data_IF_229980430882
#
_entry.id   IF_229980430882
#
_cell.length_a   1.000
_cell.length_b   1.000
_cell.length_c   1.000
_cell.angle_alpha   90.00
_cell.angle_beta   90.00
_cell.angle_gamma   90.00
#
_symmetry.space_group_name_H-M   'P 1'
#
loop_
_entity.id
_entity.type
_entity.pdbx_description
1 polymer ?
#
# COMPACT_ATOMS: atom_id res chain seq x y z
N UNK A 1 6.50 -2.11 -21.16
CA UNK A 1 5.29 -1.10 -20.57
C UNK A 1 6.17 0.08 -20.28
N UNK A 2 5.05 1.40 -20.32
CA UNK A 2 5.54 3.03 -19.60
C UNK A 2 5.18 2.84 -18.13
N UNK A 3 5.81 4.14 -17.38
CA UNK A 3 4.98 4.48 -16.44
C UNK A 3 3.88 5.36 -16.91
N UNK A 4 3.00 5.60 -15.76
CA UNK A 4 1.96 6.39 -15.90
C UNK A 4 2.20 7.26 -14.59
N UNK A 5 2.60 8.90 -15.06
CA UNK A 5 2.95 9.86 -14.41
C UNK A 5 1.45 10.41 -13.78
N UNK A 6 1.26 10.87 -12.80
CA UNK A 6 0.03 11.40 -11.95
C UNK A 6 0.41 12.96 -12.14
N UNK A 7 1.47 12.91 -11.31
CA UNK A 7 2.22 14.65 -11.15
C UNK A 7 3.96 14.51 -11.44
N UNK A 8 4.42 15.34 -11.82
CA UNK A 8 6.01 15.49 -11.76
C UNK A 8 6.22 17.23 -11.84
N UNK A 9 7.46 17.37 -11.16
CA UNK A 9 7.94 18.68 -11.41
C UNK A 9 9.73 18.26 -11.48
N UNK A 10 10.42 19.50 -10.90
CA UNK A 10 11.90 18.81 -10.67
C UNK A 10 12.55 18.35 -9.74
N UNK A 11 11.87 18.30 -9.04
CA UNK A 11 11.68 17.78 -7.52
C UNK A 11 10.94 16.29 -6.84
N UNK A 12 9.95 15.75 -7.73
CA UNK A 12 9.36 14.94 -7.90
C UNK A 12 8.40 14.51 -8.93
N UNK A 13 8.29 12.78 -8.39
CA UNK A 13 7.34 12.50 -9.72
C UNK A 13 6.81 11.41 -8.74
N UNK A 14 5.03 11.60 -9.09
CA UNK A 14 4.42 10.83 -8.39
C UNK A 14 3.32 9.53 -9.72
N UNK A 15 3.41 8.53 -9.42
CA UNK A 15 3.15 7.26 -10.29
C UNK A 15 2.12 6.75 -10.12
N UNK A 16 1.18 6.18 -11.26
CA UNK A 16 0.29 5.24 -10.35
C UNK A 16 0.62 3.79 -11.49
N UNK A 17 1.18 3.45 -9.77
CA UNK A 17 1.64 1.66 -9.63
C UNK A 17 0.67 1.00 -10.50
N UNK A 18 0.64 0.14 -11.65
CA UNK A 18 -0.45 -0.87 -11.36
C UNK A 18 -0.17 -2.35 -9.92
N UNK A 19 -1.27 -3.04 -10.23
CA UNK A 19 -1.18 -4.29 -9.56
C UNK A 19 -0.20 -4.94 -10.43
N UNK A 20 0.44 -5.88 -9.41
CA UNK A 20 1.06 -7.30 -10.12
C UNK A 20 3.08 -6.61 -10.34
N UNK A 21 3.21 -5.86 -10.27
CA UNK A 21 4.55 -5.10 -10.10
C UNK A 21 5.03 -4.82 -9.01
N UNK A 22 6.30 -5.28 -8.73
CA UNK A 22 6.93 -5.18 -7.17
C UNK A 22 7.38 -3.58 -7.53
N UNK A 23 7.81 -2.88 -6.33
CA UNK A 23 8.46 -1.73 -6.65
C UNK A 23 9.89 -1.81 -7.19
N UNK A 24 10.41 -2.97 -6.70
CA UNK A 24 11.69 -3.23 -6.71
C UNK A 24 12.05 -4.60 -6.27
N UNK A 25 13.54 -4.62 -7.31
CA UNK A 25 13.86 -6.68 -6.63
C UNK A 25 13.60 -6.88 -5.32
N UNK A 26 13.22 -8.07 -5.03
CA UNK A 26 13.13 -8.82 -3.66
C UNK A 26 13.79 -10.30 -4.23
N UNK A 27 13.94 -11.05 -3.33
CA UNK A 27 15.24 -12.63 -2.68
C UNK A 27 13.87 -13.48 -3.90
N UNK A 28 12.54 -13.00 -4.49
CA UNK A 28 11.65 -14.06 -5.07
C UNK A 28 11.62 -13.24 -6.80
N UNK A 29 11.98 -12.09 -6.94
CA UNK A 29 12.26 -11.43 -8.40
C UNK A 29 12.82 -12.43 -9.11
N UNK A 30 12.84 -12.74 -10.09
CA UNK A 30 12.94 -13.60 -11.39
C UNK A 30 13.90 -12.43 -12.07
N UNK A 31 14.93 -12.82 -12.43
CA UNK A 31 16.20 -11.91 -13.63
C UNK A 31 15.17 -11.37 -14.51
N UNK A 32 14.31 -11.99 -15.03
CA UNK A 32 13.23 -11.39 -16.16
C UNK A 32 11.86 -10.64 -15.44
N UNK A 33 12.02 -10.12 -14.43
CA UNK A 33 10.82 -9.44 -13.88
C UNK A 33 11.24 -8.51 -14.12
N UNK A 34 9.91 -7.82 -14.68
CA UNK A 34 10.50 -6.06 -14.72
C UNK A 34 9.98 -5.00 -13.19
N UNK A 35 10.27 -4.15 -12.83
CA UNK A 35 9.89 -3.64 -11.54
C UNK A 35 9.38 -2.79 -11.68
N UNK A 36 8.95 -1.60 -10.71
CA UNK A 36 8.95 -0.14 -10.98
C UNK A 36 10.31 0.54 -11.08
N UNK A 37 11.17 0.17 -10.31
CA UNK A 37 12.66 0.78 -10.28
C UNK A 37 13.03 0.62 -11.37
N UNK A 38 13.40 -0.57 -12.33
CA UNK A 38 13.59 -0.43 -13.75
C UNK A 38 12.97 0.15 -14.89
N UNK A 39 11.70 0.55 -14.05
CA UNK A 39 10.76 1.13 -15.40
C UNK A 39 11.17 3.04 -15.18
N UNK A 40 11.22 3.15 -13.48
CA UNK A 40 12.18 4.60 -13.58
C UNK A 40 13.65 5.12 -14.39
N UNK A 41 14.38 3.83 -13.95
CA UNK A 41 15.65 3.61 -14.90
C UNK A 41 15.85 4.22 -16.34
N UNK A 42 14.46 3.46 -16.63
CA UNK A 42 14.03 3.57 -18.57
C UNK A 42 13.74 5.05 -18.72
N UNK A 43 13.29 5.54 -17.97
CA UNK A 43 12.07 7.02 -18.12
C UNK A 43 13.46 7.70 -17.64
N UNK A 44 13.89 7.84 -16.49
CA UNK A 44 15.21 8.71 -16.01
C UNK A 44 16.17 7.57 -15.90
N UNK A 45 17.56 7.94 -16.06
CA UNK A 45 18.96 7.10 -15.95
C UNK A 45 19.34 7.86 -15.20
N UNK A 46 19.27 8.89 -15.01
CA UNK A 46 19.93 9.80 -13.97
C UNK A 46 19.31 9.85 -12.22
N UNK A 47 18.18 9.05 -12.18
CA UNK A 47 17.74 8.83 -10.67
C UNK A 47 18.73 7.41 -10.44
N UNK A 48 19.32 7.22 -10.93
CA UNK A 48 20.25 5.60 -10.61
C UNK A 48 21.12 6.10 -9.38
N UNK A 49 21.08 7.27 -9.48
CA UNK A 49 21.97 8.25 -7.92
C UNK A 49 21.40 8.46 -7.06
N UNK A 50 19.89 8.65 -7.09
CA UNK A 50 19.20 9.14 -6.23
C UNK A 50 18.55 8.32 -5.22
N UNK A 51 18.51 8.32 -4.08
CA UNK A 51 17.71 7.41 -3.03
C UNK A 51 18.99 6.67 -2.31
N UNK A 52 19.03 5.43 -1.50
CA UNK A 52 19.41 4.81 -1.11
C UNK A 52 19.35 3.52 -1.22
N UNK A 53 20.11 2.51 -1.93
CA UNK A 53 20.34 0.85 -1.68
C UNK A 53 19.59 0.09 -0.86
N UNK A 54 18.82 -0.65 -0.92
CA UNK A 54 18.59 -1.55 0.01
C UNK A 54 19.67 -2.65 0.64
N UNK A 55 19.87 -2.72 1.33
CA UNK A 55 20.92 -4.50 1.63
C UNK A 55 20.18 -5.16 2.30
N UNK A 56 20.34 -6.74 1.87
CA UNK A 56 19.37 -7.54 1.95
C UNK A 56 20.73 -8.44 2.14
N UNK A 57 20.76 -9.55 3.27
CA UNK A 57 21.42 -10.65 3.44
C UNK A 57 20.70 -12.08 2.61
N UNK A 58 21.23 -12.84 1.61
CA UNK A 58 20.72 -13.61 0.89
C UNK A 58 21.31 -15.07 0.66
N UNK A 59 21.64 -16.12 1.23
CA UNK A 59 22.38 -17.19 1.02
C UNK A 59 24.08 -16.86 2.01
N UNK A 60 24.09 -15.84 2.73
CA UNK A 60 24.95 -15.31 3.19
C UNK A 60 25.53 -14.34 2.31
N UNK A 61 25.32 -13.94 1.42
CA UNK A 61 25.54 -12.97 0.70
C UNK A 61 25.04 -11.45 1.02
N UNK A 62 25.57 -10.52 0.81
CA UNK A 62 25.07 -9.30 0.88
C UNK A 62 24.61 -8.83 -0.81
N UNK A 63 23.72 -8.57 -1.01
CA UNK A 63 23.13 -7.82 -2.24
C UNK A 63 22.20 -6.49 -2.13
N UNK A 64 22.75 -5.59 -2.91
CA UNK A 64 22.32 -4.14 -3.22
C UNK A 64 21.31 -4.33 -4.18
N UNK A 65 20.10 -3.64 -3.74
CA UNK A 65 19.02 -3.74 -4.24
C UNK A 65 18.80 -2.04 -5.10
N UNK A 66 18.76 -1.77 -6.00
CA UNK A 66 19.08 -0.31 -6.20
C UNK A 66 16.92 -0.05 -6.13
N UNK A 67 17.11 0.86 -5.40
CA UNK A 67 15.89 2.02 -5.51
C UNK A 67 15.82 3.31 -5.82
N UNK A 68 15.51 3.60 -7.36
CA UNK A 68 16.02 4.92 -7.30
C UNK A 68 15.09 5.68 -7.49
N UNK A 69 15.27 6.97 -6.39
CA UNK A 69 14.47 7.60 -5.91
C UNK A 69 13.15 7.19 -4.78
N UNK A 70 12.73 5.52 -4.82
CA UNK A 70 11.99 5.48 -3.98
C UNK A 70 11.85 5.67 -2.66
N UNK A 71 11.27 6.27 -1.93
CA UNK A 71 11.18 6.57 -0.92
C UNK A 71 9.92 5.66 0.08
N UNK A 72 9.12 5.45 -0.54
CA UNK A 72 8.34 4.21 0.17
C UNK A 72 8.05 2.86 -0.68
N UNK A 73 7.05 2.29 -0.05
CA UNK A 73 6.78 0.88 -1.02
C UNK A 73 5.58 0.71 -1.08
N UNK A 74 4.99 0.11 -1.94
CA UNK A 74 3.81 -0.53 -2.43
C UNK A 74 3.90 -2.64 -1.82
N UNK A 75 2.62 -3.05 -2.12
CA UNK A 75 3.03 -4.36 -2.48
C UNK A 75 3.16 -4.21 -3.66
N UNK A 76 3.59 -5.55 -4.46
CA UNK A 76 2.96 -6.42 -5.59
C UNK A 76 1.90 -5.70 -6.31
N UNK A 77 0.49 -6.46 -5.24
CA UNK A 77 -0.83 -6.40 -5.73
C UNK A 77 -1.66 -5.40 -5.49
N UNK A 78 -0.65 -4.50 -4.72
CA UNK A 78 -1.53 -3.25 -4.19
C UNK A 78 -1.12 -1.79 -5.38
N UNK A 79 -2.67 -1.34 -6.09
CA UNK A 79 -2.46 -0.39 -7.03
C UNK A 79 -2.65 0.91 -6.49
N UNK A 80 -1.69 2.03 -7.23
CA UNK A 80 -1.82 3.42 -7.32
C UNK A 80 -0.92 4.19 -6.51
N UNK A 81 -1.06 5.11 -6.13
CA UNK A 81 0.13 6.32 -5.50
C UNK A 81 1.02 5.95 -5.13
N UNK A 82 2.13 6.16 -6.40
CA UNK A 82 3.34 5.69 -5.80
C UNK A 82 4.70 7.10 -5.58
N UNK A 83 5.17 7.75 -5.05
CA UNK A 83 5.82 8.56 -4.78
C UNK A 83 7.62 8.47 -5.00
N UNK A 84 8.07 9.37 -5.57
CA UNK A 84 9.54 9.08 -6.29
C UNK A 84 10.31 10.67 -6.45
N UNK A 85 11.68 10.58 -5.75
CA UNK A 85 12.06 11.89 -5.30
C UNK A 85 13.30 11.75 -6.53
N UNK A 86 13.24 13.37 -7.42
CA UNK A 86 14.14 13.12 -8.54
C UNK A 86 15.37 13.63 -7.99
N UNK A 87 15.76 14.12 -6.92
CA UNK A 87 16.96 14.39 -7.02
C UNK A 87 17.43 13.91 -4.81
N UNK A 88 18.46 13.91 -4.72
CA UNK A 88 18.99 13.79 -3.26
C UNK A 88 18.72 13.99 -1.94
N UNK A 89 18.80 15.73 -2.37
CA UNK A 89 17.96 16.14 -1.46
C UNK A 89 16.37 15.95 -1.22
N UNK A 90 15.72 15.85 -1.61
CA UNK A 90 14.33 15.66 -2.01
C UNK A 90 13.89 14.27 -1.65
N UNK A 91 15.01 13.40 -1.89
CA UNK A 91 14.79 12.47 -1.55
C UNK A 91 14.65 11.77 0.17
N UNK A 92 15.67 12.98 0.73
CA UNK A 92 16.42 13.07 2.07
C UNK A 92 14.82 13.94 2.87
N UNK A 93 13.98 14.81 2.28
CA UNK A 93 13.39 15.03 2.96
C UNK A 93 11.84 14.59 3.22
N UNK A 94 11.79 14.01 1.71
CA UNK A 94 10.73 13.03 1.62
C UNK A 94 10.95 11.87 2.75
N UNK A 95 12.20 11.33 2.91
CA UNK A 95 12.04 9.97 3.60
C UNK A 95 11.92 10.83 5.50
N UNK A 96 12.69 11.73 5.78
CA UNK A 96 12.49 12.63 6.68
C UNK A 96 10.57 12.69 7.06
N UNK A 97 9.77 12.76 6.09
CA UNK A 97 8.86 13.18 6.29
C UNK A 97 7.43 11.58 6.55
N UNK A 98 8.18 10.92 6.19
CA UNK A 98 7.82 9.66 6.20
C UNK A 98 8.24 8.90 7.69
N UNK A 99 9.24 9.26 7.60
CA UNK A 99 9.59 8.88 9.58
C UNK A 99 8.84 9.65 10.52
N UNK A 100 9.06 10.85 10.44
CA UNK A 100 8.03 11.71 11.35
C UNK A 100 6.46 11.18 10.89
N UNK A 101 6.29 11.04 10.34
CA UNK A 101 4.71 10.07 10.26
C UNK A 101 4.00 11.28 9.44
N UNK A 102 4.46 12.32 8.51
CA UNK A 102 3.94 13.34 8.08
C UNK A 102 2.77 13.56 7.21
N UNK A 103 3.27 12.47 6.33
CA UNK A 103 2.85 12.33 5.12
C UNK A 103 1.67 11.46 5.17
N UNK A 104 0.13 11.88 4.77
CA UNK A 104 -0.81 11.42 4.91
C UNK A 104 -1.26 10.19 3.59
N UNK A 105 -1.81 9.37 3.46
CA UNK A 105 -1.56 8.30 2.44
C UNK A 105 -3.52 7.86 2.89
N UNK A 106 -4.00 7.74 1.90
CA UNK A 106 -5.23 7.02 1.87
C UNK A 106 -5.60 5.42 0.86
N UNK A 107 -6.36 5.09 1.44
CA UNK A 107 -6.01 3.46 0.70
C UNK A 107 -7.57 3.14 0.78
N UNK A 108 -8.22 2.76 -0.71
CA UNK A 108 -9.38 2.32 -0.70
C UNK A 108 -9.43 0.36 -0.64
N UNK A 109 -10.14 -0.25 -0.34
CA UNK A 109 -10.14 -1.66 -0.08
C UNK A 109 -11.82 -2.24 -0.15
N UNK A 110 -12.31 -3.13 -0.59
CA UNK A 110 -13.08 -3.90 -0.45
C UNK A 110 -12.89 -4.79 0.52
N UNK A 111 -13.52 -4.81 1.69
CA UNK A 111 -13.33 -6.41 3.15
C UNK A 111 -14.56 -6.92 3.06
N UNK A 112 -13.79 -8.21 3.31
CA UNK A 112 -15.33 -9.39 3.65
C UNK A 112 -15.99 -9.31 4.86
N UNK A 113 -17.52 -9.44 4.99
CA UNK A 113 -17.86 -9.05 6.01
C UNK A 113 -18.65 -7.55 6.32
N UNK A 114 -19.46 -7.32 7.20
CA UNK A 114 -19.71 -5.95 7.75
C UNK A 114 -19.01 -5.44 8.89
N UNK A 115 -18.27 -4.59 8.23
CA UNK A 115 -17.43 -3.91 9.41
C UNK A 115 -17.95 -3.91 10.13
N UNK A 116 -18.16 -3.87 11.73
CA UNK A 116 -18.62 -2.98 12.32
C UNK A 116 -17.93 -1.09 12.85
N UNK A 117 -18.86 -0.34 12.84
CA UNK A 117 -18.24 1.03 12.52
C UNK A 117 -18.89 1.77 13.90
N UNK A 118 -18.91 1.76 15.65
CA UNK A 118 -19.78 1.82 16.06
C UNK A 118 -19.81 3.51 16.57
N UNK A 119 -18.67 4.39 15.83
CA UNK A 119 -18.28 5.36 16.44
C UNK A 119 -17.76 6.19 14.84
N UNK A 120 -17.61 5.69 14.00
CA UNK A 120 -17.00 6.17 12.51
C UNK A 120 -18.42 6.51 11.69
N UNK A 121 -18.50 7.51 11.36
CA UNK A 121 -19.46 7.29 10.35
C UNK A 121 -18.96 8.73 9.50
N UNK A 122 -19.42 8.56 8.32
CA UNK A 122 -19.16 9.75 7.45
C UNK A 122 -19.76 11.00 7.69
N UNK A 123 -20.97 11.08 8.55
CA UNK A 123 -21.42 12.28 8.70
C UNK A 123 -21.25 12.70 10.05
N UNK A 124 -20.11 12.19 11.18
CA UNK A 124 -19.53 12.49 12.49
C UNK A 124 -18.53 12.45 12.09
N UNK A 125 -17.36 12.45 11.09
CA UNK A 125 -16.08 11.94 10.86
C UNK A 125 -15.53 11.20 11.74
N UNK A 126 -16.22 10.49 12.60
CA UNK A 126 -14.79 9.31 13.24
C UNK A 126 -14.31 8.58 12.57
N UNK A 127 -13.06 8.00 13.01
CA UNK A 127 -12.71 7.33 12.58
C UNK A 127 -12.06 5.63 13.92
N UNK A 128 -12.66 4.76 12.98
CA UNK A 128 -12.25 3.30 13.18
C UNK A 128 -10.95 3.39 13.66
N UNK A 129 -10.09 2.64 14.61
CA UNK A 129 -8.88 2.60 15.34
C UNK A 129 -7.90 1.21 15.22
N UNK A 130 -7.16 0.73 14.40
CA UNK A 130 -6.82 -0.35 14.53
C UNK A 130 -5.40 -0.34 15.12
N UNK A 131 -5.43 -0.51 16.80
CA UNK A 131 -3.76 -0.34 16.76
C UNK A 131 -3.17 -1.87 17.77
N UNK A 132 -2.60 -2.09 16.89
CA UNK A 132 -2.33 -3.60 17.11
C UNK A 132 -0.98 -3.64 16.48
N UNK A 133 0.12 -3.97 17.31
CA UNK A 133 1.52 -4.18 16.75
C UNK A 133 1.67 -5.19 15.88
N UNK A 134 2.68 -5.25 14.59
CA UNK A 134 2.86 -6.11 13.89
C UNK A 134 4.24 -7.05 13.79
N UNK A 135 4.44 -8.46 13.75
CA UNK A 135 5.51 -9.31 13.79
C UNK A 135 5.61 -10.44 12.65
N UNK A 136 6.48 -10.97 13.03
CA UNK A 136 6.28 -12.24 11.56
C UNK A 136 5.39 -13.30 11.86
N UNK A 137 4.84 -14.01 10.77
CA UNK A 137 3.95 -14.96 11.27
C UNK A 137 4.59 -16.12 11.86
N UNK A 138 4.29 -16.74 12.67
CA UNK A 138 4.76 -18.10 13.15
C UNK A 138 4.86 -19.40 11.88
N UNK A 139 3.52 -19.32 11.60
CA UNK A 139 3.15 -20.17 10.73
C UNK A 139 3.41 -20.37 9.42
N UNK A 140 3.72 -18.77 8.86
CA UNK A 140 4.24 -19.06 7.50
C UNK A 140 5.17 -17.59 7.28
N UNK A 141 6.21 -17.99 6.56
CA UNK A 141 7.53 -16.84 6.56
C UNK A 141 6.95 -15.86 5.55
N UNK A 142 6.31 -15.87 4.66
CA UNK A 142 5.73 -14.98 4.07
C UNK A 142 4.52 -13.87 4.82
N UNK A 143 4.29 -14.37 5.30
CA UNK A 143 3.09 -13.46 6.35
C UNK A 143 3.38 -13.19 7.44
N UNK A 144 2.60 -12.14 7.74
CA UNK A 144 2.64 -10.93 8.75
C UNK A 144 1.59 -11.37 9.94
N UNK A 145 1.63 -10.55 11.05
CA UNK A 145 0.26 -10.82 12.07
C UNK A 145 0.44 -9.67 12.84
N UNK A 146 -0.77 -9.69 13.47
CA UNK A 146 -0.75 -8.80 14.65
C UNK A 146 -1.42 -9.31 15.70
N UNK A 147 -0.72 -8.37 16.83
CA UNK A 147 -1.30 -8.78 18.32
C UNK A 147 -0.61 -10.00 18.58
N UNK A 148 -1.41 -10.44 19.90
CA UNK A 148 -0.50 -11.75 20.93
C UNK A 148 0.47 -12.96 19.37
N UNK A 149 -0.36 -12.98 18.31
CA UNK A 149 0.29 -14.04 17.84
C UNK A 149 1.24 -13.48 16.66
N UNK A 150 2.08 -12.24 16.76
CA UNK A 150 3.16 -12.29 16.35
C UNK A 150 4.40 -12.54 17.04
N UNK A 151 5.73 -12.68 16.22
CA UNK A 151 7.05 -13.61 17.10
C UNK A 151 7.55 -11.85 16.77
N UNK A 152 8.21 -12.32 18.13
CA UNK A 152 9.21 -10.76 18.10
C UNK A 152 10.15 -10.75 17.42
N UNK A 153 10.66 -9.19 16.39
CA UNK A 153 10.46 -8.30 16.97
C UNK A 153 8.82 -7.70 16.63
N UNK A 154 8.07 -7.36 17.14
CA UNK A 154 7.34 -6.82 16.95
C UNK A 154 7.29 -5.50 16.64
N UNK A 155 6.49 -4.38 15.76
CA UNK A 155 7.14 -2.87 15.86
C UNK A 155 5.54 -2.25 16.25
N UNK A 156 5.22 -1.17 16.55
CA UNK A 156 3.59 -0.55 16.49
C UNK A 156 2.98 0.00 15.11
N UNK A 157 1.84 -0.75 15.31
CA UNK A 157 1.36 -0.05 13.93
C UNK A 157 -0.09 0.25 14.35
N UNK A 158 -0.39 0.96 13.77
CA UNK A 158 -1.55 2.02 13.59
C UNK A 158 -2.65 2.06 12.56
N UNK A 159 -3.51 1.63 12.23
CA UNK A 159 -4.05 2.02 11.12
C UNK A 159 -5.61 2.58 11.22
N UNK A 160 -5.88 3.84 11.08
CA UNK A 160 -7.36 4.50 11.00
C UNK A 160 -8.32 3.91 9.65
N UNK A 161 -9.71 3.55 9.78
CA UNK A 161 -10.48 3.56 9.02
C UNK A 161 -12.03 4.69 8.83
N UNK A 162 -12.41 4.26 7.45
CA UNK A 162 -14.06 4.60 7.64
C UNK A 162 -14.56 3.67 6.91
N UNK A 163 -15.81 3.24 7.11
CA UNK A 163 -16.37 3.08 6.18
C UNK A 163 -17.47 3.90 5.70
N UNK A 164 -17.08 3.39 3.98
CA UNK A 164 -17.61 4.01 3.30
C UNK A 164 -19.21 3.84 2.51
N UNK A 165 -19.38 2.40 2.60
CA UNK A 165 -20.41 1.68 2.19
C UNK A 165 -20.30 0.70 2.31
N UNK A 166 -21.19 -0.53 2.80
CA UNK A 166 -21.91 -1.82 3.06
C UNK A 166 -22.76 -1.97 2.08
N UNK A 167 -22.40 -3.71 1.62
CA UNK A 167 -23.73 -4.20 0.47
C UNK A 167 -23.36 -5.64 0.51
N UNK A 168 -24.09 -6.37 -0.18
CA UNK A 168 -24.61 -7.66 -0.01
C UNK A 168 -24.13 -8.00 -1.69
N UNK A 169 -23.81 -9.43 -1.77
CA UNK A 169 -22.96 -9.80 -3.41
C UNK A 169 -23.07 -11.11 -3.23
N UNK A 170 -23.51 -11.92 -4.32
CA UNK A 170 -23.00 -13.82 -4.27
C UNK A 170 -22.76 -14.54 -3.01
N UNK A 171 -23.94 -13.75 -2.18
CA UNK A 171 -24.84 -14.45 -0.98
C UNK A 171 -23.40 -14.20 0.37
N UNK A 172 -22.78 -13.18 -0.03
CA UNK A 172 -21.72 -13.00 1.07
C UNK A 172 -22.19 -11.13 1.44
N UNK A 173 -21.39 -10.65 2.55
CA UNK A 173 -21.16 -9.57 3.01
C UNK A 173 -20.32 -8.62 3.00
N UNK A 174 -20.17 -7.16 2.31
CA UNK A 174 -18.88 -6.57 2.14
C UNK A 174 -19.03 -5.16 2.68
N UNK A 175 -17.59 -4.47 3.05
CA UNK A 175 -17.73 -3.48 3.07
C UNK A 175 -16.49 -2.54 2.37
N UNK A 176 -17.09 -1.43 1.90
CA UNK A 176 -15.75 -0.63 1.05
C UNK A 176 -15.49 0.49 1.66
N UNK A 177 -14.49 0.43 2.09
CA UNK A 177 -13.82 1.53 3.30
C UNK A 177 -12.42 2.04 2.72
N UNK A 178 -12.48 3.28 3.21
CA UNK A 178 -11.20 4.04 3.50
C UNK A 178 -10.18 3.77 4.26
N UNK A 179 -9.08 3.55 4.36
CA UNK A 179 -7.79 3.47 5.38
C UNK A 179 -6.51 4.11 5.39
N UNK A 180 -5.83 4.60 6.58
CA UNK A 180 -5.09 5.71 6.74
C UNK A 180 -4.34 4.94 7.78
N UNK A 181 -3.18 4.53 6.87
CA UNK A 181 -2.04 4.02 7.83
C UNK A 181 -1.73 4.97 8.41
N UNK A 182 -1.35 5.55 9.79
CA UNK A 182 -0.52 6.20 10.36
C UNK A 182 1.06 5.59 10.34
N UNK A 183 1.18 4.45 10.56
CA UNK A 183 2.46 3.59 10.20
C UNK A 183 3.04 2.97 9.04
N UNK A 184 3.88 2.95 8.72
CA UNK A 184 4.21 2.07 7.82
C UNK A 184 4.61 0.59 7.38
N UNK A 185 4.14 -0.48 8.15
CA UNK A 185 4.74 -1.74 7.97
C UNK A 185 4.08 -2.54 6.70
N UNK A 186 5.03 -3.53 6.95
CA UNK A 186 4.99 -4.63 5.91
C UNK A 186 3.53 -5.10 6.26
N UNK A 187 2.64 -5.55 4.75
CA UNK A 187 1.31 -6.03 4.40
C UNK A 187 0.32 -5.03 5.99
N UNK A 188 0.52 -4.39 6.30
CA UNK A 188 -0.23 -3.42 7.67
C UNK A 188 -1.74 -3.10 7.40
N UNK A 189 -2.18 -3.03 6.20
CA UNK A 189 -3.56 -2.48 5.81
C UNK A 189 -4.28 -4.38 5.63
N UNK A 190 -3.39 -5.24 5.15
CA UNK A 190 -4.12 -6.36 4.74
C UNK A 190 -3.40 -7.04 6.28
N UNK A 191 -2.99 -7.32 7.02
CA UNK A 191 -2.87 -7.89 8.31
C UNK A 191 -3.62 -7.31 9.40
N UNK A 192 -4.27 -5.75 9.41
CA UNK A 192 -5.08 -5.07 10.45
C UNK A 192 -6.03 -5.41 10.01
N UNK A 193 -6.85 -5.69 8.58
CA UNK A 193 -8.53 -5.78 8.42
C UNK A 193 -8.37 -7.33 8.79
N UNK A 194 -7.63 -8.57 8.47
CA UNK A 194 -7.64 -9.63 8.77
C UNK A 194 -7.58 -9.98 10.47
N UNK A 195 -6.96 -8.41 11.12
CA UNK A 195 -6.59 -8.73 12.29
C UNK A 195 -8.17 -8.87 13.13
N UNK A 196 -8.95 -8.00 12.87
CA UNK A 196 -10.15 -7.65 12.72
C UNK A 196 -11.34 -8.76 12.03
N UNK A 197 -11.24 -9.59 12.00
CA UNK A 197 -12.14 -10.39 11.01
C UNK A 197 -12.49 -10.17 9.56
N UNK A 198 -12.38 -8.88 9.22
CA UNK A 198 -12.37 -8.49 7.81
C UNK A 198 -11.37 -8.57 6.79
N UNK A 199 -11.04 -9.66 6.14
CA UNK A 199 -9.81 -10.08 5.21
C UNK A 199 -10.12 -8.78 3.77
N UNK A 200 -9.10 -8.30 3.47
CA UNK A 200 -9.74 -7.60 2.24
C UNK A 200 -9.70 -8.98 0.82
N UNK A 201 -11.13 -8.29 0.28
CA UNK A 201 -11.02 -9.36 -1.01
C UNK A 201 -10.12 -9.84 -1.47
N UNK A 202 -10.08 -10.87 -2.34
CA UNK A 202 -9.18 -11.61 -2.97
C UNK A 202 -7.41 -11.46 -2.67
N UNK A 203 -7.70 -11.35 -1.38
CA UNK A 203 -5.88 -10.98 -0.52
C UNK A 203 -4.96 -12.35 -1.10
N UNK A 204 -4.44 -12.84 -1.53
CA UNK A 204 -3.40 -14.14 -2.14
C UNK A 204 -2.85 -14.65 -0.24
N UNK A 205 -2.65 -14.25 0.62
CA UNK A 205 -2.15 -14.29 2.04
C UNK A 205 -3.01 -13.83 2.85
N UNK A 206 -3.82 -12.88 3.16
CA UNK A 206 -4.69 -13.34 4.27
C UNK A 206 -6.63 -13.56 4.10
N UNK A 207 -6.53 -13.91 2.38
CA UNK A 207 -7.98 -13.81 2.89
C UNK A 207 -8.61 -15.23 3.84
N UNK A 208 -7.58 -16.17 4.32
CA UNK A 208 -8.32 -17.40 4.46
C UNK A 208 -8.39 -18.27 3.51
N UNK A 209 -9.71 -19.32 3.76
CA UNK A 209 -10.46 -19.95 3.36
C UNK A 209 -11.80 -19.19 2.45
N UNK A 210 -11.44 -18.07 2.26
CA UNK A 210 -13.03 -17.61 1.79
C UNK A 210 -12.17 -17.28 0.14
N UNK A 211 -13.03 -17.40 -0.76
CA UNK A 211 -13.28 -17.39 -2.39
C UNK A 211 -12.77 -15.73 -2.80
N UNK A 212 -12.75 -15.92 -4.09
CA UNK A 212 -12.34 -15.04 -4.86
C UNK A 212 -13.67 -14.40 -4.99
N UNK A 213 -13.96 -12.84 -4.89
CA UNK A 213 -15.02 -12.15 -4.90
C UNK A 213 -15.44 -10.96 -5.52
N UNK A 214 -16.39 -10.71 -6.14
CA UNK A 214 -16.98 -8.70 -6.93
C UNK A 214 -16.26 -9.58 -8.05
N UNK A 215 -15.99 -10.50 -8.57
CA UNK A 215 -15.03 -10.42 -10.02
C UNK A 215 -13.74 -9.72 -9.79
N UNK A 216 -12.95 -9.89 -8.87
CA UNK A 216 -11.79 -9.25 -8.66
C UNK A 216 -11.08 -10.42 -8.56
N UNK A 217 -9.93 -10.33 -9.20
CA UNK A 217 -8.95 -11.61 -9.81
C UNK A 217 -7.67 -11.36 -9.06
N UNK A 218 -7.43 -9.91 -8.04
CA UNK A 218 -6.13 -9.49 -7.43
C UNK A 218 -6.80 -8.63 -6.20
N UNK A 219 -5.63 -8.42 -5.13
CA UNK A 219 -5.70 -7.94 -4.35
C UNK A 219 -6.64 -6.88 -4.30
N UNK A 220 -8.25 -6.74 -3.32
CA UNK A 220 -8.45 -5.53 -3.77
C UNK A 220 -7.81 -4.19 -2.96
N UNK A 221 -7.55 -4.23 -3.13
CA UNK A 221 -6.64 -2.33 -2.33
C UNK A 221 -5.59 -1.47 -2.80
N UNK A 222 -6.29 -0.59 -2.95
CA UNK A 222 -5.66 1.07 -3.79
C UNK A 222 -4.70 1.90 -3.16
N UNK A 223 -3.90 2.32 -3.21
CA UNK A 223 -3.20 3.34 -2.95
C UNK A 223 -4.05 4.78 -3.90
N UNK A 224 -4.86 5.35 -3.14
CA UNK A 224 -5.90 6.54 -3.50
C UNK A 224 -4.83 7.47 -3.97
N UNK A 225 -4.55 7.65 -2.64
CA UNK A 225 -4.04 9.43 -2.74
C UNK A 225 -2.96 9.74 -1.45
N UNK A 226 -1.93 10.18 -1.65
CA UNK A 226 -0.82 11.08 -0.86
C UNK A 226 -1.10 12.56 -0.38
N UNK A 227 -0.86 12.77 0.27
CA UNK A 227 -0.54 13.92 0.70
C UNK A 227 1.03 14.71 0.81
N UNK A 228 1.97 15.29 0.97
CA UNK A 228 3.28 15.19 1.35
C UNK A 228 3.39 17.42 0.99
N UNK A 229 4.68 17.23 1.76
CA UNK A 229 5.06 18.79 1.65
C UNK A 229 6.38 18.79 0.47
N UNK A 230 6.22 19.89 -0.28
CA UNK A 230 7.03 19.18 -1.60
C UNK A 230 8.36 21.00 -1.03
N UNK A 231 9.63 20.76 -1.75
CA UNK A 231 10.63 21.60 -0.97
C UNK A 231 10.42 23.42 -1.03
N UNK A 232 9.43 23.37 -1.51
CA UNK A 232 9.12 25.05 -1.22
C UNK A 232 7.87 25.12 0.21
N UNK A 233 7.63 23.94 0.53
CA UNK A 233 6.73 24.14 2.02
C UNK A 233 5.53 23.86 1.49
N UNK A 234 4.99 24.17 0.36
CA UNK A 234 3.72 23.72 -0.19
C UNK A 234 3.75 22.27 -0.26
N UNK A 235 1.89 21.92 0.51
CA UNK A 235 1.53 20.60 1.03
C UNK A 235 1.00 20.19 -0.91
N UNK A 236 0.71 18.65 -1.08
CA UNK A 236 1.03 18.52 -2.61
C UNK A 236 0.32 17.37 -2.27
N UNK A 237 -1.32 17.48 -2.29
CA UNK A 237 -1.75 16.32 -2.89
C UNK A 237 -2.39 15.49 -3.78
N UNK A 238 -1.80 14.19 -4.27
CA UNK A 238 -2.25 13.47 -5.57
C UNK A 238 -3.24 12.44 -5.46
N UNK A 239 -3.69 12.06 -6.35
CA UNK A 239 -4.77 10.87 -6.71
C UNK A 239 -4.39 9.86 -7.46
N UNK A 240 -4.82 9.00 -7.28
CA UNK A 240 -4.24 7.78 -8.62
C UNK A 240 -6.14 7.56 -8.98
N UNK A 241 -6.75 7.55 -9.96
CA UNK A 241 -8.16 7.17 -10.14
C UNK A 241 -8.01 5.77 -10.06
N UNK A 242 -9.42 5.51 -9.31
CA UNK A 242 -9.67 4.05 -9.05
C UNK A 242 -9.45 3.13 -10.06
N UNK A 243 -9.07 2.16 -10.11
CA UNK A 243 -8.71 0.80 -11.14
C UNK A 243 -10.30 0.81 -11.72
N UNK A 244 -10.11 -0.04 -13.14
CA UNK A 244 -11.62 -0.52 -13.46
C UNK A 244 -12.38 -1.40 -12.71
N UNK A 245 -11.62 -2.26 -12.31
CA UNK A 245 -12.32 -3.23 -11.03
C UNK A 245 -13.02 -3.05 -10.31
N UNK A 246 -12.63 -1.70 -9.54
CA UNK A 246 -13.01 -1.10 -8.38
C UNK A 246 -14.03 -0.52 -8.63
N UNK A 247 -13.96 0.19 -9.88
CA UNK A 247 -15.34 0.66 -10.23
C UNK A 247 -16.33 0.02 -10.98
N UNK A 248 -16.10 -1.18 -11.55
CA UNK A 248 -17.17 -1.73 -12.18
C UNK A 248 -17.74 -2.54 -10.48
N UNK A 249 -17.36 -3.11 -9.31
CA UNK A 249 -18.16 -3.11 -8.31
C UNK A 249 -18.81 -2.03 -7.71
N UNK A 250 -18.05 -0.80 -7.99
CA UNK A 250 -18.69 0.15 -7.20
C UNK A 250 -20.27 0.76 -8.39
N UNK A 251 -20.09 0.52 -9.47
CA UNK A 251 -20.91 0.33 -10.21
C UNK A 251 -22.29 -0.48 -9.92
N UNK A 252 -21.67 -1.88 -10.17
CA UNK A 252 -22.55 -2.67 -9.93
C UNK A 252 -23.69 -2.94 -8.54
N UNK A 253 -23.11 -2.53 -7.37
CA UNK A 253 -23.23 -2.92 -5.98
C UNK A 253 -23.76 -1.39 -5.15
N UNK A 254 -22.98 -0.23 -5.63
CA UNK A 254 -22.74 0.76 -4.45
C UNK A 254 -23.65 2.18 -5.29
N UNK A 255 -24.21 1.96 -6.41
CA UNK A 255 -24.56 3.05 -7.59
C UNK A 255 -26.04 2.94 -7.34
#
# INVERSE_FOLDING_TARGET
MKLKILFEDKNVMVIDKPAGLACHADARTKDKDVTIADLILSYDKSLAKVGEPMVIEYMGKEIKIKRPGIVHRLDRETSGVLLVAKNQKTFLMLKEQFQNHTIKKVYRAFVYGFVSDPKASLLTGKRGIINAPIGRSPNDIRMWTAGRGAREPVREAVTEYIVLDRFEAEDSKFSYIEAYPKTGRTHQIRVHMRYINHPIVSDPLYRGAKELALGMKRLALHSFSITFRLPNGELKKVESPLPADFKKVIKTYLA
#
